data_IF_941561200744
#
_entry.id   IF_941561200744
#
_cell.length_a   1.000
_cell.length_b   1.000
_cell.length_c   1.000
_cell.angle_alpha   90.00
_cell.angle_beta   90.00
_cell.angle_gamma   90.00
#
_symmetry.space_group_name_H-M   'P 1'
#
loop_
_entity.id
_entity.type
_entity.pdbx_description
1 polymer ?
#
# COMPACT_ATOMS: atom_id res chain seq x y z
N UNK A 1 -7.51 -21.56 -22.69
CA UNK A 1 -6.52 -21.17 -21.89
C UNK A 1 -5.99 -22.41 -21.15
N UNK A 2 -4.83 -23.41 -20.92
CA UNK A 2 -4.47 -24.28 -19.65
C UNK A 2 -3.45 -23.48 -19.23
N UNK A 3 -3.72 -23.36 -17.72
CA UNK A 3 -2.82 -23.08 -16.93
C UNK A 3 -2.62 -24.24 -16.09
N UNK A 4 -1.09 -24.71 -16.07
CA UNK A 4 -0.96 -25.52 -15.37
C UNK A 4 0.00 -25.50 -13.75
N UNK A 5 -0.61 -26.16 -12.94
CA UNK A 5 0.20 -25.55 -11.62
C UNK A 5 1.35 -27.04 -11.04
N UNK A 6 2.46 -26.02 -10.68
CA UNK A 6 3.79 -26.97 -10.34
C UNK A 6 4.30 -26.47 -9.18
N UNK A 7 5.42 -27.07 -8.51
CA UNK A 7 5.67 -26.54 -7.69
C UNK A 7 7.48 -27.63 -8.09
N UNK A 8 8.78 -26.55 -8.21
CA UNK A 8 9.91 -26.88 -8.43
C UNK A 8 10.69 -26.30 -7.27
N UNK A 9 12.05 -26.98 -6.51
CA UNK A 9 12.59 -26.48 -5.38
C UNK A 9 11.88 -25.96 -4.39
N UNK A 10 10.55 -26.52 -4.25
CA UNK A 10 9.67 -25.82 -2.89
C UNK A 10 8.87 -24.26 -3.32
N UNK A 11 8.95 -23.85 -4.57
CA UNK A 11 8.38 -23.09 -4.82
C UNK A 11 7.50 -23.03 -5.87
N UNK A 12 5.96 -23.03 -5.62
CA UNK A 12 4.95 -23.07 -6.66
C UNK A 12 4.96 -22.01 -8.09
N UNK A 13 4.56 -22.69 -9.06
CA UNK A 13 4.59 -22.22 -10.21
C UNK A 13 3.37 -22.54 -11.05
N UNK A 14 2.71 -21.48 -12.19
CA UNK A 14 1.66 -21.51 -12.55
C UNK A 14 2.70 -21.32 -14.12
N UNK A 15 1.74 -22.55 -14.99
CA UNK A 15 2.86 -22.88 -16.70
C UNK A 15 1.30 -22.65 -17.33
N UNK A 16 1.20 -20.88 -18.41
CA UNK A 16 0.10 -20.82 -19.53
C UNK A 16 1.05 -20.77 -20.52
N UNK A 17 0.21 -21.77 -21.24
CA UNK A 17 0.84 -21.84 -23.03
C UNK A 17 -0.57 -21.09 -23.59
N UNK A 18 0.09 -20.27 -24.31
CA UNK A 18 -0.32 -19.45 -25.75
C UNK A 18 -0.12 -20.21 -27.33
N UNK A 19 -0.76 -19.66 -28.14
CA UNK A 19 -0.88 -20.30 -29.77
C UNK A 19 -0.91 -19.26 -30.25
N UNK A 20 0.83 -18.76 -30.82
CA UNK A 20 1.02 -17.67 -31.33
C UNK A 20 0.56 -18.24 -32.99
N UNK A 21 0.40 -18.36 -33.31
CA UNK A 21 0.11 -19.04 -35.09
C UNK A 21 -1.19 -18.11 -35.39
N UNK A 22 -0.78 -17.00 -35.98
CA UNK A 22 -2.52 -16.58 -36.73
C UNK A 22 -2.18 -16.52 -38.15
N UNK A 23 -3.09 -17.21 -38.86
CA UNK A 23 -3.01 -17.57 -40.50
C UNK A 23 -2.21 -18.54 -41.20
N UNK A 24 -1.96 -19.33 -40.83
CA UNK A 24 -0.87 -20.68 -41.24
C UNK A 24 0.26 -20.29 -42.06
N UNK A 25 0.59 -19.10 -42.14
CA UNK A 25 1.94 -19.12 -42.53
C UNK A 25 3.17 -19.99 -41.12
N UNK A 26 3.71 -20.52 -41.52
CA UNK A 26 4.67 -21.11 -40.53
C UNK A 26 6.03 -19.74 -40.62
N UNK A 27 5.82 -18.24 -40.26
CA UNK A 27 7.09 -17.59 -40.25
C UNK A 27 8.05 -17.50 -39.13
N UNK A 28 8.98 -17.51 -38.74
CA UNK A 28 9.97 -17.31 -37.50
C UNK A 28 9.30 -16.98 -36.29
N UNK A 29 8.87 -17.27 -35.78
CA UNK A 29 8.17 -16.59 -34.32
C UNK A 29 8.88 -15.72 -34.14
N UNK A 30 8.40 -14.01 -34.07
CA UNK A 30 8.98 -12.73 -33.42
C UNK A 30 9.69 -12.82 -32.20
N UNK A 31 10.28 -12.12 -31.62
CA UNK A 31 10.84 -12.15 -29.96
C UNK A 31 9.28 -11.87 -29.41
N UNK A 32 9.48 -12.34 -28.64
CA UNK A 32 8.15 -12.12 -27.28
C UNK A 32 8.52 -11.24 -26.08
N UNK A 33 8.16 -10.55 -25.67
CA UNK A 33 8.37 -10.09 -24.62
C UNK A 33 7.49 -10.03 -24.11
N UNK A 34 7.77 -10.10 -22.16
CA UNK A 34 6.30 -10.11 -21.58
C UNK A 34 6.68 -9.00 -20.09
N UNK A 35 4.93 -8.58 -19.74
CA UNK A 35 5.43 -7.29 -18.92
C UNK A 35 4.11 -7.53 -18.31
N UNK A 36 3.90 -7.48 -17.04
CA UNK A 36 3.26 -7.71 -16.00
C UNK A 36 2.23 -6.58 -15.86
N UNK A 37 1.06 -6.46 -15.74
CA UNK A 37 0.42 -5.34 -16.20
C UNK A 37 -0.97 -5.46 -14.80
N UNK A 38 -1.09 -6.52 -14.20
CA UNK A 38 -1.68 -6.54 -13.01
C UNK A 38 -1.25 -7.57 -12.12
N UNK A 39 -1.77 -7.90 -10.22
CA UNK A 39 -1.18 -9.24 -9.69
C UNK A 39 -1.36 -10.54 -10.51
N UNK A 40 -2.42 -10.73 -10.89
CA UNK A 40 -2.39 -12.00 -11.69
C UNK A 40 -2.34 -11.90 -13.28
N UNK A 41 -2.18 -11.16 -13.49
CA UNK A 41 -2.19 -10.66 -15.13
C UNK A 41 -0.60 -10.31 -15.91
N UNK A 42 -0.01 -10.98 -16.98
CA UNK A 42 0.67 -11.05 -17.67
C UNK A 42 0.96 -10.56 -19.02
N UNK A 43 0.90 -9.82 -19.70
CA UNK A 43 0.59 -9.41 -20.95
C UNK A 43 2.11 -9.21 -21.92
N UNK A 44 1.91 -10.51 -22.85
CA UNK A 44 2.54 -11.02 -23.85
C UNK A 44 2.63 -10.04 -25.06
N UNK A 45 3.48 -9.12 -25.79
CA UNK A 45 4.17 -8.36 -26.85
C UNK A 45 4.52 -9.73 -27.94
N UNK A 46 4.42 -9.40 -29.21
CA UNK A 46 4.81 -10.07 -30.10
C UNK A 46 5.88 -8.92 -30.91
N UNK A 47 6.54 -9.08 -31.74
CA UNK A 47 7.23 -8.43 -32.70
C UNK A 47 6.37 -7.84 -33.74
N UNK A 48 5.24 -8.11 -34.21
CA UNK A 48 4.00 -7.63 -34.59
C UNK A 48 3.18 -6.25 -33.96
N UNK A 49 3.55 -6.75 -32.48
CA UNK A 49 3.07 -6.01 -31.73
C UNK A 49 1.25 -6.16 -31.20
N UNK A 50 1.54 -7.50 -31.73
CA UNK A 50 0.39 -8.24 -31.00
C UNK A 50 0.62 -8.70 -29.58
N UNK A 51 -0.42 -7.97 -28.73
CA UNK A 51 -0.71 -7.98 -27.29
C UNK A 51 -2.02 -9.04 -27.00
N UNK A 52 -1.05 -9.94 -26.02
CA UNK A 52 -1.96 -11.57 -25.21
C UNK A 52 -1.96 -10.96 -23.68
N UNK A 53 -3.03 -10.97 -23.59
CA UNK A 53 -3.09 -11.45 -21.88
C UNK A 53 -3.26 -12.70 -20.83
N UNK A 54 -2.76 -12.89 -20.16
CA UNK A 54 -3.05 -14.29 -19.74
C UNK A 54 -3.37 -13.90 -18.16
N UNK A 55 -4.36 -14.39 -17.76
CA UNK A 55 -4.97 -14.23 -16.72
C UNK A 55 -4.45 -15.67 -15.75
N UNK A 56 -4.08 -15.38 -14.69
CA UNK A 56 -3.67 -16.46 -13.36
C UNK A 56 -4.51 -16.18 -12.53
N UNK A 57 -5.02 -17.46 -11.46
CA UNK A 57 -6.18 -17.36 -10.81
C UNK A 57 -5.13 -16.79 -9.77
N UNK A 58 -4.29 -16.87 -9.34
CA UNK A 58 -3.30 -16.38 -8.04
C UNK A 58 -2.24 -15.11 -8.58
N UNK A 59 -1.92 -14.12 -7.70
CA UNK A 59 -0.79 -13.73 -7.80
C UNK A 59 0.42 -14.05 -8.23
N UNK A 60 1.06 -13.43 -9.05
CA UNK A 60 2.60 -14.08 -9.96
C UNK A 60 3.68 -12.76 -9.74
N UNK A 61 4.77 -13.35 -9.44
CA UNK A 61 6.21 -12.72 -9.71
C UNK A 61 6.55 -12.44 -11.33
N UNK A 62 6.35 -11.86 -12.24
CA UNK A 62 7.09 -11.64 -13.98
C UNK A 62 8.90 -11.41 -13.50
N UNK A 63 9.28 -10.84 -12.83
CA UNK A 63 10.74 -10.59 -12.59
C UNK A 63 11.54 -11.80 -12.72
N UNK A 64 10.98 -13.29 -11.80
CA UNK A 64 11.59 -14.09 -11.87
C UNK A 64 11.08 -15.49 -13.09
N UNK A 65 9.75 -14.84 -13.98
CA UNK A 65 9.46 -15.94 -14.96
C UNK A 65 10.30 -16.39 -15.85
N UNK A 66 9.65 -17.60 -16.37
CA UNK A 66 10.71 -17.84 -17.51
C UNK A 66 9.82 -17.99 -18.97
N UNK A 67 10.62 -17.64 -19.52
CA UNK A 67 8.88 -17.41 -21.32
C UNK A 67 10.17 -18.67 -21.89
N UNK A 68 9.33 -19.87 -22.66
CA UNK A 68 9.70 -20.19 -23.58
C UNK A 68 9.08 -20.08 -24.19
N UNK A 69 9.78 -19.98 -26.10
CA UNK A 69 9.00 -19.64 -27.01
C UNK A 69 9.35 -21.30 -28.42
N UNK A 70 8.24 -21.26 -28.61
CA UNK A 70 8.37 -22.16 -29.96
C UNK A 70 7.70 -21.94 -31.11
N UNK A 71 8.17 -22.12 -32.19
CA UNK A 71 7.21 -21.82 -33.57
C UNK A 71 5.94 -21.43 -33.45
N UNK A 72 4.60 -22.27 -32.64
CA UNK A 72 3.77 -21.95 -32.71
C UNK A 72 3.18 -21.20 -31.08
N UNK A 73 3.96 -21.30 -30.29
CA UNK A 73 3.69 -21.04 -29.27
C UNK A 73 4.30 -20.69 -28.35
N UNK A 74 3.75 -19.59 -27.17
CA UNK A 74 4.26 -19.48 -26.26
C UNK A 74 4.03 -20.23 -24.72
N UNK A 75 4.88 -20.44 -23.81
CA UNK A 75 4.74 -21.27 -22.38
C UNK A 75 5.38 -19.87 -22.10
N UNK A 76 4.38 -19.53 -21.13
CA UNK A 76 4.95 -18.46 -20.11
C UNK A 76 4.98 -19.41 -18.56
N UNK A 77 6.24 -19.96 -17.91
CA UNK A 77 5.85 -20.20 -16.45
C UNK A 77 6.32 -19.20 -15.45
N UNK A 78 5.33 -18.80 -14.11
CA UNK A 78 5.72 -17.62 -13.41
C UNK A 78 5.32 -18.16 -11.90
N UNK A 79 6.25 -17.80 -10.96
CA UNK A 79 5.81 -18.13 -9.89
C UNK A 79 4.49 -17.43 -8.89
N UNK A 80 4.12 -18.27 -8.38
CA UNK A 80 3.19 -17.45 -7.26
C UNK A 80 4.12 -16.05 -6.57
N UNK A 81 3.50 -15.35 -6.63
CA UNK A 81 3.96 -14.26 -5.15
C UNK A 81 3.71 -15.03 -4.08
N UNK A 82 4.82 -14.68 -3.22
CA UNK A 82 4.68 -14.78 -2.04
C UNK A 82 4.06 -14.07 -1.32
N UNK A 83 3.59 -14.04 -0.30
CA UNK A 83 2.90 -12.67 0.58
C UNK A 83 3.69 -12.35 1.59
N UNK A 84 4.61 -13.78 1.96
CA UNK A 84 5.65 -13.09 2.81
C UNK A 84 7.03 -12.15 2.75
N UNK A 85 7.21 -12.35 0.79
CA UNK A 85 8.16 -11.70 0.47
C UNK A 85 7.80 -9.92 0.37
N UNK A 86 8.51 -9.10 1.05
CA UNK A 86 8.38 -7.84 0.79
C UNK A 86 8.42 -7.05 -0.53
N UNK A 87 7.65 -6.26 -0.99
CA UNK A 87 7.72 -6.16 -2.46
C UNK A 87 7.84 -7.16 -3.65
N UNK A 88 6.89 -8.54 -3.16
CA UNK A 88 6.59 -9.33 -3.92
C UNK A 88 5.83 -9.02 -5.34
N UNK A 89 4.68 -8.22 -4.73
CA UNK A 89 3.59 -7.18 -5.34
C UNK A 89 4.31 -6.10 -5.55
N UNK A 90 5.32 -5.81 -7.12
CA UNK A 90 5.31 -4.92 -7.63
C UNK A 90 3.88 -3.78 -7.97
N UNK A 91 2.71 -4.05 -7.76
CA UNK A 91 1.46 -3.54 -8.02
C UNK A 91 1.37 -2.67 -6.80
N UNK A 92 0.12 -1.43 -7.49
CA UNK A 92 -0.28 -0.86 -6.69
C UNK A 92 -1.28 -1.61 -5.90
N UNK A 93 -1.05 -1.19 -4.05
CA UNK A 93 -1.64 -2.29 -3.32
C UNK A 93 -2.52 -1.59 -2.92
N UNK A 94 -3.45 -0.38 -3.57
CA UNK A 94 -4.52 0.10 -3.41
C UNK A 94 -5.01 -0.25 -4.42
N UNK A 95 -5.56 -0.74 -5.21
CA UNK A 95 -5.83 -1.17 -6.77
C UNK A 95 -6.97 -0.23 -6.40
N UNK A 96 -6.76 0.82 -7.59
CA UNK A 96 -8.47 0.99 -8.27
C UNK A 96 -8.53 0.59 -9.58
N UNK A 97 -9.90 0.36 -9.75
CA UNK A 97 -10.26 -0.63 -10.87
C UNK A 97 -10.90 0.78 -11.77
N UNK A 98 -10.66 0.73 -12.91
CA UNK A 98 -11.90 2.29 -13.68
C UNK A 98 -13.05 0.88 -14.36
N UNK A 99 -13.95 0.90 -14.60
CA UNK A 99 -15.42 0.75 -14.97
C UNK A 99 -15.99 1.34 -15.21
N UNK A 100 -15.85 1.23 -17.16
CA UNK A 100 -16.89 2.53 -17.82
C UNK A 100 -16.32 3.69 -17.22
N UNK A 101 -14.81 4.50 -17.54
CA UNK A 101 -14.66 5.68 -16.54
C UNK A 101 -15.05 5.88 -15.25
N UNK A 102 -15.64 4.82 -14.39
CA UNK A 102 -15.80 5.20 -12.82
C UNK A 102 -14.63 4.62 -12.34
N UNK A 103 -14.47 5.26 -11.01
CA UNK A 103 -13.61 4.68 -10.42
C UNK A 103 -13.89 3.71 -9.39
N UNK A 104 -13.54 2.39 -9.14
CA UNK A 104 -13.83 1.58 -8.01
C UNK A 104 -12.39 1.35 -7.22
N UNK A 105 -12.71 1.45 -5.83
CA UNK A 105 -11.95 0.70 -5.14
C UNK A 105 -12.02 -0.67 -4.66
N UNK A 106 -10.99 -1.65 -4.80
CA UNK A 106 -11.34 -3.30 -4.62
C UNK A 106 -10.72 -3.43 -3.27
N UNK A 107 -10.14 -2.77 -2.44
CA UNK A 107 -9.85 -3.19 -1.06
C UNK A 107 -10.09 -2.07 0.06
N UNK A 108 -10.71 -1.25 -0.45
CA UNK A 108 -10.85 0.03 0.55
C UNK A 108 -12.83 0.27 0.40
N UNK A 109 -13.26 0.15 1.64
CA UNK A 109 -14.76 0.26 1.18
C UNK A 109 -14.87 2.27 1.25
N UNK A 110 -16.08 2.04 0.61
CA UNK A 110 -16.63 3.35 0.69
C UNK A 110 -17.44 4.32 1.79
N UNK A 111 -17.28 5.11 2.50
CA UNK A 111 -17.56 5.62 3.24
C UNK A 111 -18.21 7.56 3.36
N UNK A 112 -19.53 7.23 4.19
CA UNK A 112 -20.20 9.19 4.20
C UNK A 112 -19.39 9.37 5.71
N UNK A 113 -18.45 10.20 5.42
CA UNK A 113 -17.87 10.43 6.81
C UNK A 113 -18.92 11.78 7.45
N UNK A 114 -19.72 12.41 6.71
CA UNK A 114 -20.67 13.66 7.97
C UNK A 114 -21.83 12.73 8.86
N UNK A 115 -21.98 11.07 7.99
CA UNK A 115 -22.66 10.65 8.82
C UNK A 115 -22.35 9.86 10.35
N UNK A 116 -21.01 9.72 10.35
CA UNK A 116 -20.16 9.35 11.36
C UNK A 116 -19.88 10.20 12.86
N UNK A 117 -20.30 9.55 14.04
CA UNK A 117 -19.95 10.52 15.49
C UNK A 117 -18.30 10.51 15.34
N UNK A 118 -18.37 11.99 15.38
CA UNK A 118 -16.87 12.52 15.92
C UNK A 118 -16.26 12.34 17.61
N UNK A 119 -15.26 12.19 17.56
CA UNK A 119 -14.27 11.63 18.54
C UNK A 119 -13.93 12.72 18.98
N UNK A 120 -14.17 13.19 20.38
CA UNK A 120 -13.69 14.34 20.90
C UNK A 120 -12.05 14.21 20.97
N UNK A 121 -10.98 14.78 20.68
CA UNK A 121 -9.93 15.01 21.08
C UNK A 121 -9.26 16.00 22.01
N UNK A 122 -10.02 16.23 22.58
CA UNK A 122 -10.06 17.52 23.60
C UNK A 122 -9.55 16.92 25.12
N UNK A 123 -9.37 15.61 25.49
CA UNK A 123 -8.98 14.84 26.56
C UNK A 123 -8.25 13.42 26.09
N UNK A 124 -6.83 14.21 25.78
CA UNK A 124 -5.75 13.23 25.06
C UNK A 124 -5.64 11.57 25.65
N UNK A 125 -6.15 11.37 27.43
CA UNK A 125 -5.87 10.79 27.96
C UNK A 125 -6.54 9.49 27.86
N UNK A 126 -7.73 10.00 27.87
CA UNK A 126 -8.75 9.24 27.30
C UNK A 126 -8.89 8.15 25.61
N UNK A 127 -7.71 8.46 25.24
CA UNK A 127 -7.73 8.35 23.68
C UNK A 127 -6.23 7.74 23.77
N UNK A 128 -5.87 6.54 24.99
CA UNK A 128 -4.76 5.83 25.04
C UNK A 128 -5.25 4.63 24.58
N UNK A 129 -6.34 3.95 24.17
CA UNK A 129 -6.33 2.66 23.49
C UNK A 129 -6.48 3.08 22.18
N UNK A 130 -6.17 4.14 21.34
CA UNK A 130 -6.04 4.32 20.13
C UNK A 130 -4.31 3.80 20.07
N UNK A 131 -3.61 3.84 20.86
CA UNK A 131 -2.80 3.21 20.79
C UNK A 131 -2.12 2.11 20.39
N UNK A 132 -3.19 1.10 21.27
CA UNK A 132 -3.12 -0.25 21.35
C UNK A 132 -3.97 -0.75 19.95
N UNK A 133 -5.19 0.16 19.68
CA UNK A 133 -5.78 -0.39 18.61
C UNK A 133 -4.92 -0.06 17.03
N UNK A 134 -4.38 1.20 16.87
CA UNK A 134 -3.32 1.38 15.82
C UNK A 134 -2.39 0.06 16.04
N UNK A 135 -1.60 -0.12 17.09
CA UNK A 135 -0.57 -1.76 16.95
C UNK A 135 -1.21 -2.60 16.11
N UNK A 136 -2.23 -2.92 16.13
CA UNK A 136 -2.86 -4.03 15.64
C UNK A 136 -3.38 -3.90 14.12
N UNK A 137 -2.80 -2.71 13.46
CA UNK A 137 -2.19 -2.26 12.44
C UNK A 137 -0.88 -3.27 11.89
N UNK A 138 -0.27 -3.61 12.71
CA UNK A 138 0.76 -3.96 12.49
C UNK A 138 0.86 -5.73 12.36
N UNK A 139 1.28 -6.67 11.59
CA UNK A 139 1.86 -8.11 11.31
C UNK A 139 2.99 -8.00 12.14
N UNK A 140 2.67 -8.98 12.64
CA UNK A 140 3.93 -9.64 13.88
C UNK A 140 5.26 -9.78 12.81
N UNK A 141 5.48 -10.43 11.26
CA UNK A 141 6.41 -10.40 10.70
C UNK A 141 6.91 -8.87 10.42
N UNK A 142 5.80 -7.54 10.34
CA UNK A 142 6.23 -6.41 10.17
C UNK A 142 6.84 -5.75 11.48
N UNK A 143 6.21 -5.94 12.59
CA UNK A 143 6.86 -5.78 13.61
C UNK A 143 8.25 -6.13 14.17
N UNK A 144 8.71 -7.29 13.29
CA UNK A 144 10.47 -8.05 13.43
C UNK A 144 11.00 -7.28 12.44
N UNK A 145 10.63 -6.71 11.15
CA UNK A 145 11.06 -6.27 10.43
C UNK A 145 12.18 -4.95 10.67
N UNK A 146 13.27 -4.58 9.82
CA UNK A 146 14.18 -3.70 9.94
C UNK A 146 13.25 -2.58 8.98
N UNK A 147 13.27 -1.12 9.89
CA UNK A 147 12.75 -0.10 9.36
C UNK A 147 13.76 0.31 7.58
N UNK A 148 12.90 0.81 6.63
CA UNK A 148 13.27 1.03 5.54
C UNK A 148 12.96 -0.09 3.66
N UNK A 149 12.77 -1.59 4.55
CA UNK A 149 12.44 -2.58 3.66
C UNK A 149 11.16 -2.21 3.12
N UNK A 150 10.26 -1.86 4.12
CA UNK A 150 8.75 -2.67 3.40
C UNK A 150 8.14 -0.81 3.76
N UNK A 151 7.43 -0.80 1.88
CA UNK A 151 7.11 0.51 1.87
C UNK A 151 5.13 0.64 2.37
N UNK A 152 4.79 -0.41 2.80
CA UNK A 152 3.40 -0.42 3.66
C UNK A 152 3.55 -0.53 5.15
N UNK A 153 4.68 -1.59 5.73
CA UNK A 153 5.24 -0.69 6.96
C UNK A 153 5.32 0.61 7.27
N UNK A 154 6.11 1.24 6.30
CA UNK A 154 6.39 2.77 6.67
C UNK A 154 5.14 3.12 6.75
N UNK A 155 4.62 3.50 5.99
CA UNK A 155 2.90 3.91 5.39
C UNK A 155 2.48 3.54 6.73
N UNK A 156 2.31 2.00 7.34
CA UNK A 156 1.46 2.12 8.51
C UNK A 156 1.89 3.03 9.59
N UNK A 157 3.08 3.13 9.92
CA UNK A 157 3.60 3.56 11.11
C UNK A 157 3.55 5.58 10.79
N UNK A 158 3.60 6.04 9.45
CA UNK A 158 3.16 7.06 9.24
C UNK A 158 1.48 7.42 9.36
N UNK A 159 0.87 6.32 9.12
CA UNK A 159 -0.58 6.61 9.58
C UNK A 159 -0.67 6.29 10.93
N UNK A 160 -0.01 5.76 11.96
CA UNK A 160 -0.01 5.42 13.41
C UNK A 160 0.36 6.94 14.25
N UNK A 161 1.64 8.03 13.09
CA UNK A 161 1.71 8.86 13.85
C UNK A 161 0.94 9.92 13.46
N UNK A 162 0.41 10.22 12.51
CA UNK A 162 -0.85 10.89 12.30
C UNK A 162 -1.64 11.14 12.88
N UNK A 163 -2.69 9.54 13.32
CA UNK A 163 -3.48 9.28 14.09
C UNK A 163 -3.11 9.84 15.87
N UNK A 164 -1.79 9.38 16.22
CA UNK A 164 -1.91 9.71 17.70
C UNK A 164 -1.16 10.83 17.96
N UNK A 165 -1.13 11.76 16.81
CA UNK A 165 -0.32 13.27 17.15
C UNK A 165 -1.70 13.71 17.21
N UNK A 166 -2.57 13.69 16.38
CA UNK A 166 -3.87 14.57 16.14
C UNK A 166 -4.61 14.25 17.77
N UNK A 167 -4.59 12.83 17.87
CA UNK A 167 -5.25 12.44 19.02
C UNK A 167 -4.55 13.16 20.69
N UNK A 168 -3.29 14.12 20.11
CA UNK A 168 -2.24 14.25 21.35
C UNK A 168 -2.16 13.19 22.51
N UNK A 169 -2.14 12.10 21.72
CA UNK A 169 -1.72 10.76 22.41
C UNK A 169 0.10 11.47 22.77
N UNK A 170 0.42 11.53 21.29
CA UNK A 170 1.84 11.63 20.95
C UNK A 170 2.01 13.70 21.32
N UNK A 171 3.42 13.83 21.41
CA UNK A 171 3.71 15.73 21.90
C UNK A 171 5.05 15.89 20.94
N UNK A 172 4.85 16.89 20.00
CA UNK A 172 3.60 17.33 20.16
C UNK A 172 2.46 17.51 19.71
N UNK A 173 0.74 18.30 19.59
CA UNK A 173 -0.51 17.95 19.11
C UNK A 173 -0.68 18.78 18.10
N UNK A 174 -0.36 17.75 16.94
CA UNK A 174 -0.55 18.51 15.29
C UNK A 174 -1.78 18.35 14.69
N UNK A 175 -2.47 19.46 13.83
CA UNK A 175 -3.23 19.09 12.96
C UNK A 175 -2.82 19.16 11.35
N UNK A 176 -1.71 19.52 11.29
CA UNK A 176 -0.90 19.52 10.09
C UNK A 176 0.13 18.55 9.98
N UNK A 177 0.39 17.98 9.21
CA UNK A 177 1.59 17.16 8.67
C UNK A 177 2.25 17.03 7.39
N UNK A 178 3.82 17.25 7.23
CA UNK A 178 4.05 16.97 6.09
C UNK A 178 4.73 16.11 5.66
N UNK A 179 4.75 15.47 4.32
CA UNK A 179 5.07 14.50 3.70
C UNK A 179 5.91 14.57 3.11
N UNK A 180 7.78 14.56 3.50
CA UNK A 180 8.84 14.82 2.39
C UNK A 180 9.22 13.44 2.12
N UNK A 181 10.30 13.90 0.99
CA UNK A 181 10.84 12.62 0.14
C UNK A 181 11.82 12.94 0.82
N UNK A 182 13.28 11.53 0.84
CA UNK A 182 14.16 11.59 1.30
C UNK A 182 15.37 12.23 1.08
N UNK A 183 15.52 13.53 0.12
CA UNK A 183 15.76 14.50 -0.41
C UNK A 183 15.68 16.28 0.68
N UNK A 184 14.26 15.95 1.39
CA UNK A 184 13.38 17.00 2.00
C UNK A 184 12.82 18.01 1.37
N UNK A 185 12.55 17.36 0.16
CA UNK A 185 11.01 17.87 -0.67
C UNK A 185 9.83 17.58 0.23
N UNK A 186 8.69 18.89 0.15
CA UNK A 186 7.07 17.81 0.62
C UNK A 186 7.00 18.19 -0.51
N UNK A 187 5.88 16.44 -0.24
CA UNK A 187 5.47 16.41 -1.93
C UNK A 187 3.73 16.66 -1.45
N UNK A 188 3.63 16.46 -0.31
CA UNK A 188 2.15 16.40 0.82
C UNK A 188 2.06 16.70 1.51
N UNK A 189 1.01 17.77 1.97
CA UNK A 189 0.40 18.07 3.09
C UNK A 189 -0.81 17.81 3.32
N UNK A 190 -1.00 17.21 4.38
CA UNK A 190 -2.33 17.10 5.10
C UNK A 190 -2.65 17.81 6.04
N UNK A 191 -4.23 17.63 5.85
CA UNK A 191 -4.85 19.11 6.94
C UNK A 191 -5.51 18.00 7.97
N UNK A 192 -5.66 16.89 9.20
CA UNK A 192 -6.66 16.84 9.71
C UNK A 192 -7.59 17.79 10.14
N UNK A 193 -9.00 17.29 9.96
CA UNK A 193 -10.04 18.08 10.52
C UNK A 193 -10.28 17.83 12.05
N UNK A 194 -10.65 16.39 11.94
CA UNK A 194 -11.46 15.54 13.26
C UNK A 194 -10.72 13.67 13.03
N UNK A 195 -11.31 13.31 13.65
CA UNK A 195 -11.54 11.57 14.04
C UNK A 195 -12.67 11.54 14.31
N UNK A 196 -13.15 10.46 13.62
CA UNK A 196 -14.59 9.88 12.97
C UNK A 196 -14.75 8.18 14.01
N UNK A 197 -15.81 8.18 14.44
CA UNK A 197 -15.55 6.44 14.78
C UNK A 197 -16.67 5.89 13.28
N UNK A 198 -15.86 4.92 12.45
CA UNK A 198 -16.24 4.11 11.24
C UNK A 198 -16.92 2.79 12.01
N UNK A 199 -18.50 2.85 12.73
CA UNK A 199 -19.26 1.88 13.22
C UNK A 199 -19.26 1.00 12.77
N UNK A 200 -19.27 0.66 11.19
CA UNK A 200 -19.83 0.02 10.41
C UNK A 200 -17.87 -1.55 10.21
N UNK A 201 -17.36 -0.57 10.05
CA UNK A 201 -15.99 -1.21 10.44
C UNK A 201 -14.84 -1.72 11.81
N UNK A 202 -15.42 -1.19 12.65
CA UNK A 202 -15.46 -0.99 14.38
C UNK A 202 -13.98 -0.26 14.70
N UNK A 203 -13.44 0.84 14.14
CA UNK A 203 -12.53 1.85 13.53
C UNK A 203 -12.72 2.95 13.87
N UNK A 204 -11.07 3.59 13.76
CA UNK A 204 -11.32 5.12 14.09
C UNK A 204 -11.21 5.73 12.45
N UNK A 205 -11.36 6.59 11.61
CA UNK A 205 -10.61 7.43 10.13
C UNK A 205 -10.61 8.48 10.86
N UNK A 206 -9.52 9.37 10.18
CA UNK A 206 -9.38 10.64 10.20
C UNK A 206 -10.03 11.35 8.82
N UNK A 207 -11.04 12.15 8.66
CA UNK A 207 -11.48 13.37 8.03
C UNK A 207 -10.04 14.19 7.50
N UNK A 208 -9.57 14.43 6.44
CA UNK A 208 -9.07 15.27 6.22
C UNK A 208 -9.03 15.78 4.84
N UNK A 209 -7.58 16.90 4.61
CA UNK A 209 -7.77 17.72 3.22
C UNK A 209 -6.15 17.29 3.18
N UNK A 210 -5.98 17.05 1.23
CA UNK A 210 -5.08 16.68 1.10
C UNK A 210 -4.48 18.06 0.33
N UNK A 211 -3.39 18.61 0.51
CA UNK A 211 -2.65 19.45 -0.78
C UNK A 211 -1.48 18.83 -1.39
N UNK A 212 -1.47 18.56 -2.49
CA UNK A 212 -0.42 17.60 -3.49
C UNK A 212 0.44 19.00 -3.73
N UNK A 213 1.77 18.91 -3.47
CA UNK A 213 2.92 19.82 -3.90
C UNK A 213 3.41 19.42 -5.19
N UNK A 214 3.06 19.87 -6.42
CA UNK A 214 3.61 19.25 -7.99
C UNK A 214 5.09 20.00 -7.47
N UNK A 215 5.73 19.03 -8.21
CA UNK A 215 7.26 19.09 -8.52
C UNK A 215 7.32 20.14 -9.76
N UNK A 216 6.98 21.60 -9.96
CA UNK A 216 6.27 22.37 -10.52
C UNK A 216 5.28 23.43 -10.52
N UNK A 217 5.35 24.55 -10.63
CA UNK A 217 4.87 25.64 -10.45
C UNK A 217 3.19 25.75 -10.95
N UNK A 218 2.59 24.98 -10.71
CA UNK A 218 1.17 24.90 -11.22
C UNK A 218 0.34 25.47 -9.66
N UNK A 219 0.66 25.43 -8.40
CA UNK A 219 0.30 26.49 -7.65
C UNK A 219 1.07 27.75 -7.52
N UNK A 220 0.91 29.13 -8.14
CA UNK A 220 1.83 29.98 -7.73
C UNK A 220 1.58 30.42 -6.39
N UNK A 221 0.50 30.33 -5.86
CA UNK A 221 0.49 30.73 -4.25
C UNK A 221 1.11 29.81 -3.09
N UNK A 222 1.85 28.36 -3.90
CA UNK A 222 1.81 27.07 -2.87
C UNK A 222 3.18 27.59 -2.03
N UNK A 223 4.19 28.14 -2.78
CA UNK A 223 5.49 28.61 -2.38
C UNK A 223 5.40 29.42 -0.93
N UNK A 224 4.57 30.51 -0.86
CA UNK A 224 4.52 31.50 0.01
C UNK A 224 3.79 31.40 1.04
N UNK A 225 2.72 30.01 0.70
CA UNK A 225 1.40 29.98 1.56
C UNK A 225 2.26 28.47 2.08
N UNK A 226 2.45 27.74 1.78
CA UNK A 226 3.27 26.86 2.87
C UNK A 226 4.44 26.70 3.33
N UNK A 227 5.12 28.17 3.10
CA UNK A 227 6.13 28.78 3.78
C UNK A 227 5.71 29.84 5.14
N UNK A 228 4.64 30.15 5.34
CA UNK A 228 3.62 30.30 5.89
C UNK A 228 2.82 29.56 7.23
N UNK A 229 2.09 28.59 6.82
CA UNK A 229 2.09 27.11 7.20
C UNK A 229 3.31 26.79 7.81
N UNK A 230 4.10 26.99 7.35
CA UNK A 230 5.81 26.04 8.07
C UNK A 230 6.29 27.21 9.20
N UNK A 231 6.03 28.42 9.00
CA UNK A 231 6.22 28.83 10.18
C UNK A 231 5.45 29.34 11.40
N UNK A 232 4.17 29.60 10.96
CA UNK A 232 3.02 29.76 11.93
C UNK A 232 2.46 28.72 12.96
N UNK A 233 2.57 27.38 12.28
CA UNK A 233 1.96 26.59 12.87
C UNK A 233 2.44 25.24 13.13
N UNK A 234 2.24 24.74 14.26
CA UNK A 234 2.61 23.16 14.32
C UNK A 234 2.50 22.47 13.38
N UNK A 235 3.66 21.63 12.77
CA UNK A 235 3.73 20.80 11.70
C UNK A 235 4.40 20.44 12.10
N UNK A 236 4.18 18.69 11.74
CA UNK A 236 4.69 17.63 12.17
C UNK A 236 5.14 16.91 10.68
N UNK A 237 6.63 17.25 10.26
CA UNK A 237 7.36 16.32 9.28
C UNK A 237 7.34 14.81 9.69
N UNK A 238 7.37 14.30 8.40
CA UNK A 238 7.08 12.69 8.25
C UNK A 238 8.12 12.85 6.75
N UNK A 239 9.30 12.30 7.21
CA UNK A 239 10.23 11.27 6.10
C UNK A 239 9.59 10.45 5.83
N UNK A 240 9.51 10.35 4.24
CA UNK A 240 9.49 8.86 3.22
C UNK A 240 10.29 8.59 2.98
N UNK A 241 10.56 6.92 2.36
CA UNK A 241 11.59 6.61 1.43
C UNK A 241 10.96 6.34 0.46
N UNK A 242 11.34 6.48 -0.52
CA UNK A 242 10.82 6.37 -2.00
C UNK A 242 9.78 5.21 -2.54
N UNK A 243 10.01 4.40 -1.94
CA UNK A 243 9.18 3.41 -1.86
C UNK A 243 7.94 3.62 -1.50
N UNK A 244 8.20 4.29 0.19
CA UNK A 244 6.98 4.68 0.78
C UNK A 244 6.23 5.87 0.29
N UNK A 245 6.67 6.94 -0.01
CA UNK A 245 6.39 7.57 -1.44
C UNK A 245 5.39 7.42 -2.19
N UNK A 246 5.92 6.49 -3.08
CA UNK A 246 5.17 6.01 -3.88
C UNK A 246 3.70 5.25 -3.16
N UNK A 247 3.91 4.08 -2.15
CA UNK A 247 2.92 3.70 -2.01
C UNK A 247 1.66 4.59 -1.22
N UNK A 248 2.29 6.12 -0.61
CA UNK A 248 1.30 7.29 -0.12
C UNK A 248 0.67 7.40 -1.80
N UNK A 249 1.29 7.79 -2.61
CA UNK A 249 0.69 8.57 -4.06
C UNK A 249 -0.27 7.45 -4.32
N UNK A 250 -0.12 5.97 -4.39
CA UNK A 250 -0.75 5.41 -4.62
C UNK A 250 -2.32 5.33 -3.56
N UNK A 251 -1.86 5.38 -2.03
CA UNK A 251 -3.44 5.84 -1.00
C UNK A 251 -4.25 6.29 -1.36
N UNK A 252 -3.75 7.94 -1.55
CA UNK A 252 -3.79 9.25 -2.08
C UNK A 252 -5.35 9.21 -2.88
N UNK A 253 -5.36 8.35 -3.89
CA UNK A 253 -6.16 8.09 -4.89
C UNK A 253 -7.35 7.46 -4.14
N UNK A 254 -7.21 6.04 -3.38
CA UNK A 254 -7.86 5.28 -2.55
C UNK A 254 -8.67 5.85 -1.66
N UNK A 255 -8.01 7.10 -0.81
CA UNK A 255 -8.71 7.63 0.02
C UNK A 255 -9.18 8.81 -0.12
N UNK A 256 -8.58 9.43 -1.34
CA UNK A 256 -9.95 10.73 -1.61
C UNK A 256 -11.31 10.08 -2.62
N UNK A 257 -11.16 8.89 -3.42
CA UNK A 257 -12.56 8.35 -4.06
C UNK A 257 -13.16 7.43 -2.92
N UNK A 258 -12.32 7.67 -1.70
CA UNK A 258 -13.42 6.60 -0.21
C UNK A 258 -14.40 7.38 -0.03
N UNK A 259 -14.07 8.65 0.56
CA UNK A 259 -15.42 9.89 0.83
C UNK A 259 -16.25 10.49 -0.03
N UNK A 260 -15.99 10.17 -0.86
CA UNK A 260 -16.36 11.58 -2.45
C UNK A 260 -17.58 11.53 -2.13
N UNK A 261 -18.26 12.81 -2.51
CA UNK A 261 -19.55 13.25 -3.07
C UNK A 261 -19.79 14.36 -4.06
N UNK A 262 -18.73 14.68 -4.83
CA UNK A 262 -18.42 14.99 -6.00
C UNK A 262 -18.70 14.30 -7.19
N UNK A 263 -18.87 14.63 -8.32
CA UNK A 263 -18.88 13.69 -9.57
C UNK A 263 -17.73 14.21 -10.77
N UNK A 264 -17.40 13.03 -10.95
CA UNK A 264 -15.91 12.93 -12.41
C UNK A 264 -16.18 14.36 -13.07
N UNK A 265 -15.46 14.80 -13.38
CA UNK A 265 -15.59 15.68 -14.69
C UNK A 265 -15.24 15.09 -15.82
N UNK A 266 -15.72 15.33 -17.06
CA UNK A 266 -15.61 14.40 -18.71
C UNK A 266 -13.52 14.69 -19.58
N UNK A 267 -13.07 15.43 -18.52
CA UNK A 267 -11.61 15.76 -18.59
C UNK A 267 -11.34 15.04 -17.34
N UNK A 268 -11.38 14.21 -16.45
CA UNK A 268 -10.92 13.66 -15.34
C UNK A 268 -9.47 13.21 -16.11
N UNK A 269 -8.94 12.87 -15.07
CA UNK A 269 -6.98 12.31 -15.36
C UNK A 269 -7.64 10.85 -15.40
N UNK A 270 -8.79 10.66 -14.47
CA UNK A 270 -8.66 9.13 -14.26
C UNK A 270 -8.99 8.80 -15.87
N UNK A 271 -9.34 9.25 -16.94
CA UNK A 271 -9.48 8.83 -18.17
C UNK A 271 -8.37 8.61 -19.02
N UNK A 272 -7.47 9.54 -18.56
CA UNK A 272 -6.43 9.36 -19.57
C UNK A 272 -4.97 8.51 -18.95
N UNK A 273 -5.59 7.86 -18.12
CA UNK A 273 -4.87 6.22 -17.81
C UNK A 273 -5.54 5.32 -17.84
N UNK A 274 -4.63 4.60 -18.53
CA UNK A 274 -4.86 3.29 -19.17
C UNK A 274 -5.44 2.03 -18.23
N UNK A 275 -6.47 1.23 -18.28
CA UNK A 275 -6.43 0.36 -17.63
C UNK A 275 -5.28 -0.54 -17.39
N UNK A 276 -5.25 -0.73 -16.16
CA UNK A 276 -3.96 -1.54 -15.62
C UNK A 276 -2.46 -0.82 -15.49
N UNK A 277 -2.56 0.68 -15.73
CA UNK A 277 -1.58 1.44 -15.55
C UNK A 277 -1.11 1.85 -13.99
N UNK A 278 -0.24 1.97 -13.09
CA UNK A 278 -0.09 2.19 -11.85
C UNK A 278 -0.55 3.77 -11.93
N UNK A 279 -1.24 3.60 -11.26
CA UNK A 279 -1.85 5.66 -11.34
C UNK A 279 -0.74 6.33 -10.94
N UNK A 280 -0.32 7.36 -11.70
CA UNK A 280 0.74 8.51 -11.34
C UNK A 280 0.79 9.32 -10.98
N UNK A 281 -0.38 9.52 -11.04
CA UNK A 281 -0.61 10.98 -10.24
C UNK A 281 -1.53 11.19 -8.79
N UNK A 282 -1.18 11.49 -7.60
CA UNK A 282 -1.77 11.49 -6.36
C UNK A 282 -3.25 11.02 -6.28
N UNK A 283 -3.60 11.74 -7.14
CA UNK A 283 -6.16 11.95 -7.30
C UNK A 283 -6.24 13.18 -8.20
N UNK A 284 -7.44 12.63 -8.71
CA UNK A 284 -7.68 13.65 -9.58
C UNK A 284 -8.25 14.64 -9.53
N UNK A 285 -7.97 15.89 -10.20
CA UNK A 285 -8.44 17.25 -9.52
C UNK A 285 -9.99 17.62 -9.57
N UNK A 286 -10.87 16.69 -9.80
CA UNK A 286 -12.22 16.66 -9.68
C UNK A 286 -12.65 16.91 -8.56
N UNK A 287 -11.80 16.77 -7.26
CA UNK A 287 -12.10 17.10 -5.84
C UNK A 287 -11.56 18.55 -5.54
N UNK A 288 -10.70 18.58 -5.99
CA UNK A 288 -10.07 20.23 -5.64
C UNK A 288 -11.09 21.07 -5.02
N UNK A 289 -11.21 21.78 -3.75
CA UNK A 289 -11.63 22.61 -3.14
C UNK A 289 -13.60 22.80 -3.31
N UNK A 290 -13.98 21.27 -3.19
CA UNK A 290 -15.26 20.73 -3.22
C UNK A 290 -15.37 20.21 -1.57
N UNK A 291 -16.47 19.96 -1.12
CA UNK A 291 -16.73 19.65 0.28
C UNK A 291 -16.66 20.58 1.39
N UNK A 292 -16.65 21.35 1.36
CA UNK A 292 -16.73 22.14 2.87
C UNK A 292 -15.72 22.88 2.87
N UNK A 293 -14.67 22.84 1.91
CA UNK A 293 -12.63 23.24 2.07
C UNK A 293 -13.23 24.47 2.93
N UNK A 294 -13.56 25.56 2.51
CA UNK A 294 -12.93 26.90 2.44
C UNK A 294 -13.82 27.50 3.95
N UNK A 295 -14.57 26.72 4.94
CA UNK A 295 -15.52 27.20 5.96
C UNK A 295 -14.18 26.70 7.04
N UNK A 296 -13.74 24.90 6.48
CA UNK A 296 -12.34 24.65 7.57
C UNK A 296 -10.85 25.50 7.49
N UNK A 297 -10.62 25.84 6.28
CA UNK A 297 -9.81 26.71 6.00
C UNK A 297 -9.81 28.03 6.14
N UNK A 298 -10.55 28.68 6.60
CA UNK A 298 -11.33 30.12 7.36
C UNK A 298 -10.78 30.07 8.44
N UNK A 299 -11.29 29.04 9.19
CA UNK A 299 -11.20 29.13 10.57
C UNK A 299 -9.61 28.63 11.05
N UNK A 300 -8.54 28.42 10.01
CA UNK A 300 -7.21 28.14 10.01
C UNK A 300 -6.61 29.28 9.46
N UNK A 301 -6.97 30.49 9.25
CA UNK A 301 -6.64 32.00 8.33
C UNK A 301 -5.72 30.89 7.07
N UNK A 302 -5.90 30.40 6.18
CA UNK A 302 -5.52 29.56 4.91
C UNK A 302 -6.58 29.42 3.98
N UNK A 303 -7.64 29.69 3.57
CA UNK A 303 -8.64 30.11 2.63
C UNK A 303 -8.15 30.44 1.45
N UNK A 304 -6.89 30.74 1.09
CA UNK A 304 -6.19 30.80 -0.24
C UNK A 304 -6.01 29.49 -0.62
N UNK A 305 -5.82 28.26 0.23
CA UNK A 305 -5.50 27.05 0.12
C UNK A 305 -6.40 26.26 -0.15
N UNK A 306 -7.96 26.73 0.08
CA UNK A 306 -9.45 25.99 0.53
C UNK A 306 -9.48 25.17 -1.28
N UNK A 307 -9.04 26.31 -2.19
CA UNK A 307 -9.53 25.80 -3.75
C UNK A 307 -8.27 24.73 -4.23
N UNK A 308 -7.22 24.25 -3.56
CA UNK A 308 -6.41 23.56 -4.05
C UNK A 308 -6.26 21.77 -3.43
N UNK A 309 -6.97 21.77 -1.97
CA UNK A 309 -7.56 21.00 -1.40
C UNK A 309 -8.25 20.24 -2.00
N UNK A 310 -7.83 18.85 -1.41
CA UNK A 310 -8.94 17.69 -1.94
C UNK A 310 -9.33 17.24 -0.72
N UNK A 311 -10.68 16.24 -0.21
CA UNK A 311 -11.25 16.03 1.10
C UNK A 311 -10.52 14.13 0.63
N UNK A 312 -10.06 13.79 1.89
CA UNK A 312 -10.03 11.98 2.25
C UNK A 312 -10.33 11.98 3.57
N UNK A 313 -10.59 10.46 3.25
CA UNK A 313 -10.71 9.37 4.60
C UNK A 313 -9.60 8.91 4.72
N UNK A 314 -8.91 9.28 5.82
CA UNK A 314 -7.20 8.55 6.16
C UNK A 314 -8.34 7.24 7.20
N UNK A 315 -7.77 6.43 7.09
CA UNK A 315 -8.07 4.76 7.72
C UNK A 315 -6.90 4.13 8.78
N UNK A 316 -6.95 3.49 9.24
CA UNK A 316 -5.99 2.06 9.84
C UNK A 316 -5.83 0.87 8.77
N UNK A 317 -4.79 0.84 8.13
CA UNK A 317 -4.71 -0.51 7.53
C UNK A 317 -3.93 -1.92 8.50
N UNK A 318 -5.26 -2.13 8.85
CA UNK A 318 -5.06 -3.60 9.08
C UNK A 318 -3.94 -4.68 8.73
N UNK A 319 -3.39 -5.27 9.47
CA UNK A 319 -2.97 -6.79 8.88
C UNK A 319 -4.10 -7.70 8.74
N UNK A 320 -3.50 -8.62 7.52
CA UNK A 320 -5.06 -10.03 7.25
C UNK A 320 -4.60 -10.78 8.06
N UNK A 321 -5.74 -10.54 9.26
CA UNK A 321 -5.47 -11.91 10.29
C UNK A 321 -5.71 -13.82 9.80
N UNK A 322 -6.16 -13.74 8.86
CA UNK A 322 -5.98 -15.23 8.02
C UNK A 322 -4.93 -15.35 7.25
N UNK A 323 -4.31 -14.12 7.21
CA UNK A 323 -2.78 -14.88 6.12
C UNK A 323 -1.30 -14.31 6.80
N UNK A 324 -1.72 -13.50 8.24
CA UNK A 324 -0.47 -13.44 8.56
C UNK A 324 -0.83 -13.61 10.35
N UNK A 325 0.04 -13.78 10.95
CA UNK A 325 0.06 -13.54 12.73
C UNK A 325 0.11 -12.28 12.77
N UNK A 326 -1.07 -12.17 13.69
CA UNK A 326 -1.18 -10.54 15.01
C UNK A 326 -1.32 -10.21 15.92
N UNK A 327 -0.13 -9.86 16.86
CA UNK A 327 -0.16 -9.87 18.25
C UNK A 327 0.07 -10.86 19.46
N UNK A 328 0.87 -11.97 18.39
CA UNK A 328 2.04 -13.74 19.15
C UNK A 328 3.28 -12.57 19.49
N UNK A 329 3.96 -11.94 19.21
CA UNK A 329 5.28 -11.33 19.25
C UNK A 329 4.93 -10.88 20.34
N UNK A 330 4.06 -9.88 20.87
CA UNK A 330 3.75 -9.26 22.03
C UNK A 330 3.21 -9.58 23.05
N UNK A 331 2.18 -11.33 23.09
CA UNK A 331 2.29 -12.16 24.03
C UNK A 331 3.30 -13.12 24.62
N UNK A 332 4.58 -13.56 23.61
CA UNK A 332 5.20 -14.48 24.34
C UNK A 332 6.59 -13.43 25.15
N UNK A 333 6.65 -12.43 25.15
CA UNK A 333 7.33 -11.47 26.21
C UNK A 333 6.44 -11.29 27.35
N UNK A 334 4.65 -11.32 27.22
CA UNK A 334 4.57 -10.97 28.57
C UNK A 334 4.11 -12.46 29.57
N UNK A 335 4.60 -13.32 28.39
CA UNK A 335 4.46 -14.93 29.31
C UNK A 335 5.64 -14.94 29.59
N UNK A 336 7.25 -14.46 29.37
CA UNK A 336 8.30 -14.67 29.92
C UNK A 336 8.70 -13.35 31.06
N UNK A 337 8.04 -12.86 31.00
CA UNK A 337 8.27 -11.68 32.48
C UNK A 337 7.46 -12.23 33.79
N UNK A 338 8.66 -13.31 34.33
CA UNK A 338 8.40 -13.99 35.62
C UNK A 338 8.48 -12.64 36.46
N UNK A 339 7.39 -12.33 37.82
CA UNK A 339 7.70 -11.42 39.00
C UNK A 339 9.44 -10.72 38.78
N UNK A 340 9.65 -9.51 38.76
CA UNK A 340 10.60 -8.85 38.83
C UNK A 340 10.75 -8.33 40.58
N UNK A 341 11.43 -8.91 41.41
CA UNK A 341 11.66 -8.67 42.67
C UNK A 341 12.65 -7.06 43.19
N UNK A 342 12.07 -6.59 43.45
CA UNK A 342 12.30 -5.02 43.69
C UNK A 342 13.85 -5.44 44.56
N UNK A 343 14.94 -5.08 44.27
CA UNK A 343 15.63 -4.76 45.01
C UNK A 343 17.17 -3.49 44.07
N UNK A 344 16.89 -2.38 44.46
CA UNK A 344 17.72 -1.21 44.12
C UNK A 344 19.49 -1.34 43.77
N UNK A 345 20.16 -0.95 42.98
CA UNK A 345 21.19 0.16 43.30
C UNK A 345 21.46 -0.09 42.18
N UNK A 346 22.16 1.36 41.58
CA UNK A 346 23.21 2.26 41.21
C UNK A 346 24.16 1.12 40.22
N UNK A 347 24.75 1.56 39.00
CA UNK A 347 25.94 2.27 38.38
C UNK A 347 26.08 1.72 36.95
N UNK A 348 26.10 2.48 36.14
CA UNK A 348 26.69 2.87 34.87
C UNK A 348 27.65 2.31 34.19
N UNK A 349 27.81 2.62 33.05
CA UNK A 349 29.03 2.34 31.80
C UNK A 349 28.51 0.98 31.00
N UNK A 350 28.17 1.36 29.84
CA UNK A 350 28.93 0.61 28.32
C UNK A 350 29.37 -0.54 28.49
N UNK A 351 28.86 -1.62 27.66
CA UNK A 351 29.87 -2.28 26.52
C UNK A 351 29.50 -3.22 25.99
N UNK A 352 29.52 -2.87 24.36
CA UNK A 352 29.67 -4.07 23.78
C UNK A 352 29.98 -5.48 24.10
N UNK A 353 29.34 -6.55 23.32
CA UNK A 353 29.89 -7.94 23.83
C UNK A 353 29.12 -8.94 22.94
N UNK A 354 29.85 -9.27 21.83
CA UNK A 354 29.62 -10.65 21.12
C UNK A 354 29.65 -11.66 21.98
N UNK A 355 28.20 -12.71 21.94
CA UNK A 355 28.70 -14.12 22.30
C UNK A 355 28.30 -15.18 20.92
N UNK A 356 29.23 -15.57 20.93
CA UNK A 356 29.65 -17.16 20.04
C UNK A 356 29.04 -18.21 20.72
N UNK A 357 28.43 -18.60 20.74
CA UNK A 357 28.06 -20.33 20.93
C UNK A 357 27.99 -21.69 19.86
N UNK A 358 29.24 -22.45 19.73
CA UNK A 358 28.99 -23.89 19.14
C UNK A 358 28.32 -24.29 18.61
N UNK A 359 27.92 -25.22 17.71
CA UNK A 359 28.15 -26.04 16.84
C UNK A 359 27.83 -27.50 17.75
N UNK A 360 26.68 -28.01 17.23
CA UNK A 360 26.58 -29.22 17.74
C UNK A 360 26.26 -30.31 16.07
N UNK A 361 27.07 -31.29 15.75
CA UNK A 361 27.18 -31.92 14.85
C UNK A 361 26.31 -33.61 14.64
N UNK A 362 25.49 -33.58 13.66
CA UNK A 362 24.48 -34.50 13.74
C UNK A 362 24.46 -35.14 12.30
N UNK A 363 25.08 -35.68 11.66
CA UNK A 363 24.49 -37.01 10.46
C UNK A 363 23.76 -36.68 9.41
N UNK A 364 23.71 -36.68 8.02
CA UNK A 364 23.85 -37.72 6.79
C UNK A 364 21.90 -37.67 7.04
N UNK A 365 20.84 -37.66 6.19
CA UNK A 365 20.06 -38.54 5.40
C UNK A 365 20.01 -38.05 4.25
N UNK A 366 20.09 -38.35 2.90
CA UNK A 366 19.85 -38.16 1.65
C UNK A 366 18.19 -38.49 1.79
N UNK A 367 17.48 -37.64 1.55
CA UNK A 367 15.95 -37.47 1.19
C UNK A 367 15.70 -37.15 -0.48
N UNK A 368 15.89 -38.23 -1.21
CA UNK A 368 15.18 -38.22 -2.61
C UNK A 368 13.70 -37.54 -2.66
N UNK A 369 14.58 -36.57 -3.30
CA UNK A 369 13.55 -35.61 -3.91
C UNK A 369 12.30 -36.07 -4.48
N UNK A 370 11.25 -36.80 -4.74
CA UNK A 370 10.33 -37.30 -5.71
C UNK A 370 9.00 -35.73 -5.98
N UNK A 371 9.57 -35.70 -7.75
CA UNK A 371 8.76 -34.28 -7.78
C UNK A 371 7.31 -35.26 -7.48
N UNK A 372 5.87 -34.70 -7.17
CA UNK A 372 4.57 -34.43 -7.09
C UNK A 372 4.17 -33.48 -7.93
N UNK A 373 3.73 -33.67 -9.49
CA UNK A 373 3.20 -33.49 -10.59
C UNK A 373 1.84 -33.24 -9.84
N UNK A 374 1.16 -32.44 -9.64
CA UNK A 374 0.23 -32.76 -9.01
C UNK A 374 -0.70 -31.64 -10.22
N UNK A 375 -1.59 -31.94 -11.58
CA UNK A 375 -2.17 -31.64 -12.49
C UNK A 375 -3.19 -30.91 -12.15
N UNK A 376 -3.58 -30.16 -11.93
CA UNK A 376 -5.32 -29.25 -11.59
C UNK A 376 -5.43 -28.56 -12.77
N UNK A 377 -6.38 -28.85 -13.31
CA UNK A 377 -6.79 -27.88 -14.48
C UNK A 377 -7.81 -27.12 -13.98
N UNK A 378 -7.79 -25.88 -13.81
CA UNK A 378 -8.87 -24.94 -13.86
C UNK A 378 -9.75 -24.62 -14.80
N UNK A 379 -10.80 -24.45 -14.83
CA UNK A 379 -12.02 -24.22 -15.94
C UNK A 379 -12.01 -22.37 -16.07
N UNK A 380 -11.65 -21.66 -16.51
CA UNK A 380 -11.75 -20.33 -15.97
C UNK A 380 -12.99 -20.11 -17.02
N UNK A 381 -14.59 -19.80 -16.71
CA UNK A 381 -15.43 -19.11 -17.44
C UNK A 381 -15.26 -17.57 -17.46
N UNK A 382 -14.96 -17.92 -19.16
CA UNK A 382 -15.14 -16.45 -19.74
C UNK A 382 -16.25 -16.77 -20.24
N UNK A 383 -17.09 -15.73 -19.12
CA UNK A 383 -18.70 -15.14 -19.99
C UNK A 383 -19.39 -15.00 -18.51
N UNK A 384 -18.72 -13.61 -18.02
CA UNK A 384 -19.66 -12.35 -17.50
C UNK A 384 -18.89 -11.38 -17.48
N UNK A 385 -19.21 -9.75 -17.07
CA UNK A 385 -18.78 -8.27 -17.19
C UNK A 385 -17.41 -7.96 -18.48
#
# INVERSE_FOLDING_TARGET
MNTVFSIRGGVPYLTAKVNINVGGSHVRASAVTMTQRSSCGVEIITANSERRRISFPFPVDVTRASLRQTFSMVEVQVPISDPSVLDSFSFDRFPMVLLRSTPWLWNISYINLDSMPIISVANSASLNWLDSHLAFMLADRERRAIPHIDALYCVKKSLMQIFLTFAGVYKPKAKIFTLRSSEGDIHTILFVRELRLDLNSQTVVADCFLLPIPSGTECPSAPVTVKRILKNTTVVDITTVPSEQRAWMQLFSAITERCRKWEHTRNCEYDSWSLGSTIPSAFCSCGRGKDNASSFFKEMELDEISCFVTRAALGPLFAVPYLEAVGVAPMDTAQNSGPVDDASANSGATALGLARGRIGSGTSGTAEQRELNVTVQFHLFHDLI
#
